data_IF_868359886562
#
_entry.id   IF_868359886562
#
_cell.length_a   1.000
_cell.length_b   1.000
_cell.length_c   1.000
_cell.angle_alpha   90.00
_cell.angle_beta   90.00
_cell.angle_gamma   90.00
#
_symmetry.space_group_name_H-M   'P 1'
#
loop_
_entity.id
_entity.type
_entity.pdbx_description
1 polymer ?
#
# COMPACT_ATOMS: atom_id res chain seq x y z
N UNK A 1 -13.57 24.97 14.52
CA UNK A 1 -14.84 24.05 14.63
C UNK A 1 -15.18 23.23 13.28
N UNK A 2 -14.70 22.37 13.60
CA UNK A 2 -15.43 21.56 11.79
C UNK A 2 -16.54 20.97 12.33
N UNK A 3 -17.95 21.29 11.56
CA UNK A 3 -18.92 20.69 12.01
C UNK A 3 -19.03 18.82 11.51
N UNK A 4 -19.41 18.26 12.10
CA UNK A 4 -19.25 16.93 11.93
C UNK A 4 -20.88 16.74 10.62
N UNK A 5 -20.14 16.08 9.66
CA UNK A 5 -21.89 15.92 9.29
C UNK A 5 -22.26 14.44 9.60
N UNK A 6 -23.79 14.85 9.45
CA UNK A 6 -24.55 14.37 10.36
C UNK A 6 -24.98 12.73 9.11
N UNK A 7 -25.10 11.91 10.05
CA UNK A 7 -25.36 10.31 9.28
C UNK A 7 -26.20 10.08 8.80
N UNK A 8 -26.80 10.09 7.77
CA UNK A 8 -28.41 9.60 7.54
C UNK A 8 -28.41 8.29 7.34
N UNK A 9 -29.40 7.87 7.83
CA UNK A 9 -30.01 6.91 7.97
C UNK A 9 -30.55 5.73 6.52
N UNK A 10 -29.62 4.94 5.97
CA UNK A 10 -30.10 4.36 4.38
C UNK A 10 -31.06 2.99 4.92
N UNK A 11 -32.07 2.93 3.96
CA UNK A 11 -32.96 2.42 3.90
C UNK A 11 -32.52 0.73 3.59
N UNK A 12 -33.21 -0.19 3.74
CA UNK A 12 -33.29 -1.49 3.49
C UNK A 12 -33.38 -1.49 1.80
N UNK A 13 -32.19 -2.34 0.95
CA UNK A 13 -32.30 -2.05 -0.05
C UNK A 13 -31.43 -0.75 -0.58
N UNK A 14 -31.23 0.53 -0.70
CA UNK A 14 -30.69 1.70 -1.23
C UNK A 14 -29.60 1.53 -1.35
N UNK A 15 -29.37 1.21 -3.12
CA UNK A 15 -28.21 1.21 -3.35
C UNK A 15 -26.82 2.54 -3.09
N UNK A 16 -25.79 2.66 -1.99
CA UNK A 16 -25.19 3.87 -2.19
C UNK A 16 -24.53 4.62 -3.21
N UNK A 17 -25.30 5.88 -3.55
CA UNK A 17 -25.17 7.01 -4.30
C UNK A 17 -23.65 6.85 -4.97
N UNK A 18 -24.47 6.30 -6.81
CA UNK A 18 -23.00 5.92 -7.52
C UNK A 18 -21.51 6.96 -7.71
N UNK A 19 -21.79 7.71 -7.11
CA UNK A 19 -20.88 8.92 -6.58
C UNK A 19 -19.72 8.42 -5.38
N UNK A 20 -20.01 7.91 -4.63
CA UNK A 20 -18.88 7.40 -3.83
C UNK A 20 -18.43 6.14 -4.05
N UNK A 21 -18.43 5.84 -5.66
CA UNK A 21 -17.04 5.57 -6.17
C UNK A 21 -16.10 6.51 -6.36
N UNK A 22 -15.04 6.66 -6.03
CA UNK A 22 -14.15 7.81 -6.22
C UNK A 22 -13.53 7.00 -7.25
N UNK A 23 -13.80 7.70 -8.45
CA UNK A 23 -13.18 7.28 -9.90
C UNK A 23 -11.57 6.47 -9.12
N UNK A 24 -11.70 5.52 -9.00
CA UNK A 24 -10.02 5.08 -8.72
C UNK A 24 -9.58 5.32 -9.56
N UNK A 25 -8.39 6.72 -9.41
CA UNK A 25 -7.69 6.92 -10.75
C UNK A 25 -6.91 5.46 -11.47
N UNK A 26 -7.05 5.61 -13.00
CA UNK A 26 -6.34 5.07 -13.56
C UNK A 26 -4.97 4.74 -12.80
N UNK A 27 -4.66 3.33 -12.38
CA UNK A 27 -3.36 3.09 -12.15
C UNK A 27 -2.56 3.31 -13.58
N UNK A 28 -1.25 4.40 -13.26
CA UNK A 28 -0.44 5.03 -14.24
C UNK A 28 0.75 3.75 -14.91
N UNK A 29 0.61 3.70 -16.21
CA UNK A 29 1.27 3.25 -16.81
C UNK A 29 2.49 3.34 -16.38
N UNK A 30 3.66 2.37 -16.73
CA UNK A 30 5.22 2.19 -16.66
C UNK A 30 6.32 3.55 -16.99
N UNK A 31 5.45 4.26 -18.14
CA UNK A 31 6.20 5.57 -18.37
C UNK A 31 5.79 6.58 -17.44
N UNK A 32 4.47 7.11 -17.83
CA UNK A 32 3.54 7.89 -16.63
C UNK A 32 4.33 8.01 -15.47
N UNK A 33 4.58 6.44 -14.60
CA UNK A 33 4.86 6.32 -13.01
C UNK A 33 6.97 7.18 -13.18
N UNK A 34 6.76 6.79 -14.34
CA UNK A 34 8.66 6.96 -14.50
C UNK A 34 8.94 8.44 -14.27
N UNK A 35 7.57 9.19 -14.96
CA UNK A 35 7.34 10.48 -15.27
C UNK A 35 7.21 11.69 -13.82
N UNK A 36 6.24 10.50 -13.11
CA UNK A 36 5.34 11.15 -11.98
C UNK A 36 6.87 11.32 -10.67
N UNK A 37 7.72 9.81 -11.34
CA UNK A 37 9.13 9.79 -10.09
C UNK A 37 8.68 9.00 -8.59
N UNK A 38 7.21 9.05 -8.43
CA UNK A 38 6.58 8.37 -7.19
C UNK A 38 7.40 6.77 -7.14
N UNK A 39 8.46 5.64 -6.03
CA UNK A 39 9.02 4.97 -6.40
C UNK A 39 7.63 3.65 -6.30
N UNK A 40 6.97 3.99 -5.57
CA UNK A 40 5.71 2.84 -5.08
C UNK A 40 4.87 2.74 -6.63
N UNK A 41 5.22 3.99 -6.89
CA UNK A 41 3.67 3.91 -8.26
C UNK A 41 4.42 2.90 -9.70
N UNK A 42 5.90 3.61 -9.73
CA UNK A 42 7.22 2.66 -10.47
C UNK A 42 6.79 1.33 -10.15
N UNK A 43 6.87 0.94 -9.30
CA UNK A 43 7.24 -0.79 -9.10
C UNK A 43 5.46 -1.32 -9.06
N UNK A 44 4.57 -1.06 -8.57
CA UNK A 44 2.94 -1.27 -9.14
C UNK A 44 3.11 -1.54 -10.96
N UNK A 45 3.30 -0.06 -11.45
CA UNK A 45 3.65 -0.45 -12.99
C UNK A 45 4.47 -1.35 -12.95
N UNK A 46 5.86 -1.92 -13.07
CA UNK A 46 6.35 -3.05 -13.20
C UNK A 46 5.52 -4.01 -12.87
N UNK A 47 5.24 -4.22 -11.86
CA UNK A 47 4.75 -5.32 -11.54
C UNK A 47 3.68 -5.86 -11.95
N UNK A 48 2.40 -4.58 -12.86
CA UNK A 48 1.58 -4.63 -13.74
C UNK A 48 2.25 -5.22 -15.27
N UNK A 49 3.23 -5.33 -15.34
CA UNK A 49 3.70 -5.36 -16.77
C UNK A 49 4.32 -6.85 -16.58
N UNK A 50 5.23 -6.86 -15.56
CA UNK A 50 5.60 -8.13 -15.35
C UNK A 50 4.68 -9.44 -15.51
N UNK A 51 3.19 -9.26 -14.86
CA UNK A 51 2.20 -10.14 -14.79
C UNK A 51 1.72 -10.02 -16.36
N UNK A 52 1.49 -8.99 -17.05
CA UNK A 52 0.87 -8.88 -18.66
C UNK A 52 1.74 -10.03 -19.55
N UNK A 53 3.11 -9.65 -19.07
CA UNK A 53 3.91 -10.77 -20.01
C UNK A 53 3.99 -12.09 -19.44
N UNK A 54 3.62 -12.76 -18.37
CA UNK A 54 4.27 -13.99 -17.77
C UNK A 54 3.01 -15.67 -18.65
N UNK A 55 1.98 -14.70 -18.60
CA UNK A 55 0.78 -15.79 -19.71
C UNK A 55 2.14 -16.34 -21.48
N UNK A 56 3.00 -15.31 -21.91
CA UNK A 56 3.42 -15.59 -23.25
C UNK A 56 4.60 -16.19 -22.58
N UNK A 57 5.99 -16.03 -21.90
CA UNK A 57 7.17 -16.81 -21.86
C UNK A 57 6.85 -17.94 -21.39
N UNK A 58 7.71 -18.46 -21.81
CA UNK A 58 8.42 -20.12 -21.15
C UNK A 58 9.77 -20.25 -20.40
N UNK A 59 10.06 -21.53 -20.27
CA UNK A 59 11.20 -21.94 -19.78
C UNK A 59 11.97 -20.97 -18.46
N UNK A 60 13.23 -20.29 -19.00
CA UNK A 60 14.42 -19.66 -18.11
C UNK A 60 13.21 -18.35 -17.84
N UNK A 61 13.27 -17.56 -19.09
CA UNK A 61 12.27 -16.36 -18.84
C UNK A 61 10.82 -16.61 -18.01
N UNK A 62 9.71 -17.39 -18.43
CA UNK A 62 9.03 -17.64 -16.84
C UNK A 62 9.62 -17.52 -15.74
N UNK A 63 10.52 -18.61 -15.57
CA UNK A 63 10.81 -18.29 -14.17
C UNK A 63 11.71 -17.38 -13.61
N UNK A 64 12.46 -16.56 -14.71
CA UNK A 64 13.23 -15.30 -13.84
C UNK A 64 11.72 -14.18 -13.86
N UNK A 65 11.15 -13.97 -14.57
CA UNK A 65 9.50 -13.05 -14.61
C UNK A 65 8.62 -13.70 -13.17
N UNK A 66 8.76 -14.98 -12.91
CA UNK A 66 7.72 -15.08 -11.45
C UNK A 66 9.04 -14.53 -10.44
N UNK A 67 10.14 -15.10 -10.10
CA UNK A 67 11.35 -14.10 -9.52
C UNK A 67 11.14 -12.73 -9.28
N UNK A 68 11.09 -12.13 -10.43
CA UNK A 68 10.83 -10.80 -10.01
C UNK A 68 9.54 -10.12 -10.07
N UNK A 69 8.52 -10.88 -10.37
CA UNK A 69 7.60 -10.47 -9.45
C UNK A 69 7.21 -11.24 -7.90
N UNK A 70 7.93 -11.66 -7.55
CA UNK A 70 8.19 -11.99 -5.70
C UNK A 70 8.58 -11.04 -5.12
N UNK A 71 9.57 -10.05 -5.55
CA UNK A 71 10.90 -9.09 -5.05
C UNK A 71 10.22 -8.30 -5.42
N UNK A 72 8.84 -7.86 -6.80
CA UNK A 72 8.18 -6.64 -6.70
C UNK A 72 7.16 -6.16 -5.51
N UNK A 73 6.59 -7.75 -5.24
CA UNK A 73 5.41 -8.23 -4.30
C UNK A 73 5.96 -7.46 -3.35
N UNK A 74 7.21 -8.08 -2.62
CA UNK A 74 8.01 -7.95 -1.56
C UNK A 74 8.11 -6.78 -0.73
N UNK A 75 9.10 -6.34 -1.87
CA UNK A 75 8.81 -4.46 -2.07
C UNK A 75 7.94 -3.59 -1.78
N UNK A 76 6.65 -3.90 -2.12
CA UNK A 76 5.49 -3.28 -2.47
C UNK A 76 4.91 -3.31 -1.57
N UNK A 77 4.96 -4.41 -0.36
CA UNK A 77 4.33 -4.88 0.42
C UNK A 77 5.18 -4.03 1.93
N UNK A 78 6.68 -4.01 1.83
CA UNK A 78 7.59 -3.22 2.68
C UNK A 78 7.23 -1.92 3.20
N UNK A 79 7.10 -1.39 1.40
CA UNK A 79 7.23 0.46 1.15
C UNK A 79 5.63 0.62 1.63
N UNK A 80 4.30 -0.43 1.85
CA UNK A 80 3.11 0.08 2.35
C UNK A 80 2.67 -0.25 3.94
N UNK A 81 3.44 -1.36 4.41
CA UNK A 81 3.47 -1.53 5.83
C UNK A 81 4.71 -0.34 6.24
N UNK A 82 5.60 0.13 5.73
CA UNK A 82 6.50 1.35 6.89
C UNK A 82 5.39 2.28 6.14
N UNK A 83 4.78 2.54 5.54
CA UNK A 83 3.97 4.00 5.58
C UNK A 83 2.66 4.42 6.19
N UNK A 84 2.31 2.69 6.38
CA UNK A 84 1.74 2.76 7.65
C UNK A 84 1.93 2.69 8.98
N UNK A 85 3.05 2.24 9.77
CA UNK A 85 3.87 2.25 10.71
C UNK A 85 4.23 3.74 10.88
N UNK A 86 4.66 4.76 9.80
CA UNK A 86 5.26 5.67 10.01
C UNK A 86 3.92 6.82 10.52
N UNK A 87 3.16 6.28 10.97
CA UNK A 87 2.42 7.09 11.31
C UNK A 87 1.98 6.89 12.80
N UNK A 88 2.52 5.99 13.11
CA UNK A 88 2.80 5.49 14.63
C UNK A 88 4.10 5.16 15.55
N UNK A 89 5.13 6.09 15.29
CA UNK A 89 6.35 5.98 16.68
C UNK A 89 5.12 6.43 17.87
N UNK A 90 4.91 5.22 18.71
CA UNK A 90 4.40 4.99 19.46
C UNK A 90 5.90 5.11 20.73
N UNK A 91 6.47 6.28 21.00
CA UNK A 91 6.90 6.34 22.13
C UNK A 91 6.01 6.27 23.45
N UNK A 92 6.52 4.81 23.84
CA UNK A 92 5.75 4.48 25.22
C UNK A 92 6.33 5.55 26.03
N UNK A 93 5.42 6.55 26.62
CA UNK A 93 5.84 7.46 28.10
C UNK A 93 5.72 6.46 28.88
N UNK A 94 6.19 5.57 28.97
CA UNK A 94 6.08 5.07 29.86
C UNK A 94 7.21 5.72 31.06
N UNK A 95 6.98 6.11 32.19
CA UNK A 95 8.02 6.68 33.11
C UNK A 95 9.17 5.81 33.44
N UNK A 96 10.38 5.76 33.42
CA UNK A 96 11.03 4.78 33.64
C UNK A 96 11.11 4.74 34.98
N UNK A 97 10.71 3.39 35.13
CA UNK A 97 11.01 3.08 36.57
C UNK A 97 12.56 3.22 37.35
N UNK A 98 12.66 4.38 38.32
CA UNK A 98 13.88 4.06 39.06
C UNK A 98 14.53 2.52 39.39
N UNK A 99 15.56 2.52 38.85
CA UNK A 99 16.42 0.98 38.86
C UNK A 99 16.73 1.06 40.41
N UNK A 100 16.16 0.07 41.28
CA UNK A 100 16.30 0.41 42.69
C UNK A 100 17.80 0.08 43.06
N UNK A 101 18.83 -0.55 42.47
CA UNK A 101 20.51 -1.07 42.28
C UNK A 101 20.23 -2.16 43.65
N UNK A 102 19.16 -2.55 43.91
CA UNK A 102 19.03 -3.84 45.29
C UNK A 102 20.07 -4.93 44.58
N UNK A 103 19.86 -5.22 42.96
CA UNK A 103 20.62 -6.41 42.40
C UNK A 103 22.15 -7.10 43.63
N UNK A 104 22.43 -7.27 44.56
CA UNK A 104 23.12 -7.73 45.42
C UNK A 104 23.12 -9.13 46.22
#
# INVERSE_FOLDING_TARGET
>A
MAGATPLRAVKSGEKPPRRARVKAAKPKTLVEAIEGGDYLEILEAQRRDVVAALPAEKGPAKAALHRQLSILSKEIRDLKEAAVDGEGSVVANTEDEAWDGTGY
#
